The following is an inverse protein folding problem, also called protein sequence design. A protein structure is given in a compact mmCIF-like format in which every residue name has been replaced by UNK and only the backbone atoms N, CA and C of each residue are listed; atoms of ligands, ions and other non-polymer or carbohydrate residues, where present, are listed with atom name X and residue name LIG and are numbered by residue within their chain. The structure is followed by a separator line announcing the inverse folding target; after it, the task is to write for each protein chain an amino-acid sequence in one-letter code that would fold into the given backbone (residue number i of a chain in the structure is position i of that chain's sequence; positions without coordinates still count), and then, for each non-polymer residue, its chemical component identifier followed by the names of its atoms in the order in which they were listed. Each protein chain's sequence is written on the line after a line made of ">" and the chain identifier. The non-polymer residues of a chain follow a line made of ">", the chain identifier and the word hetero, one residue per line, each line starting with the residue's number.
data_IF_249300982558
#
_entry.id   IF_249300982558
#
_cell.length_a   1.000
_cell.length_b   1.000
_cell.length_c   1.000
_cell.angle_alpha   90.00
_cell.angle_beta   90.00
_cell.angle_gamma   90.00
#
_symmetry.space_group_name_H-M   'P 1'
#
loop_
_entity.id
_entity.type
_entity.pdbx_description
1 polymer ?
#
# COMPACT_ATOMS: atom_id res chain seq x y z
N UNK A 1 7.78 -8.31 -20.11
CA UNK A 1 6.97 -7.82 -18.48
C UNK A 1 5.89 -8.80 -17.95
N UNK A 2 6.07 -8.82 -16.95
CA UNK A 2 5.49 -9.50 -15.90
C UNK A 2 3.84 -9.34 -16.05
N UNK A 3 2.76 -9.94 -15.78
CA UNK A 3 1.01 -9.50 -15.81
C UNK A 3 1.16 -8.87 -14.57
N UNK A 4 2.59 -9.18 -13.35
CA UNK A 4 1.95 -7.97 -11.91
C UNK A 4 2.72 -7.00 -12.23
N UNK A 5 3.41 -6.34 -13.21
CA UNK A 5 4.09 -5.41 -13.80
C UNK A 5 3.11 -4.22 -14.31
N UNK A 6 2.27 -4.95 -15.33
CA UNK A 6 1.14 -4.00 -16.46
C UNK A 6 0.11 -4.16 -15.16
N UNK A 7 -0.18 -5.38 -14.41
CA UNK A 7 -0.96 -4.25 -13.06
C UNK A 7 -1.13 -3.36 -12.12
N UNK A 8 0.20 -3.50 -11.94
CA UNK A 8 0.79 -2.48 -10.98
C UNK A 8 0.79 -1.51 -11.63
N UNK A 9 1.39 -1.28 -12.75
CA UNK A 9 1.87 -0.22 -13.98
C UNK A 9 0.34 0.31 -14.00
N UNK A 10 -0.89 -0.05 -13.92
CA UNK A 10 -1.90 0.74 -13.95
C UNK A 10 -2.50 1.30 -12.92
N UNK A 11 -2.60 0.38 -11.58
CA UNK A 11 -3.13 0.51 -10.31
C UNK A 11 -2.48 2.02 -9.65
N UNK A 12 -0.59 1.59 -9.44
CA UNK A 12 0.24 2.57 -9.36
C UNK A 12 0.59 3.99 -9.76
N UNK A 13 -0.06 3.73 -11.32
CA UNK A 13 -0.19 4.91 -12.09
C UNK A 13 -1.56 5.98 -11.20
N UNK A 14 -2.08 5.18 -11.00
CA UNK A 14 -3.83 6.46 -10.58
C UNK A 14 -3.13 7.22 -9.43
N UNK A 15 -3.85 8.22 -9.54
CA UNK A 15 -3.87 9.08 -8.47
C UNK A 15 -4.48 8.81 -7.32
N UNK A 16 -4.29 9.02 -6.19
CA UNK A 16 -5.05 8.37 -4.79
C UNK A 16 -3.86 8.41 -3.61
N UNK A 17 -3.09 9.76 -3.03
CA UNK A 17 -2.48 9.70 -2.17
C UNK A 17 -4.07 9.87 -0.75
N UNK A 18 -3.60 9.21 0.56
CA UNK A 18 -4.65 9.30 1.68
C UNK A 18 -5.56 10.91 1.39
N UNK A 19 -6.87 9.93 1.81
CA UNK A 19 -8.01 10.64 1.81
C UNK A 19 -8.32 11.71 -0.02
N UNK A 20 -7.73 10.76 -1.07
CA UNK A 20 -8.37 11.20 -2.34
C UNK A 20 -7.88 10.26 -3.18
N UNK A 21 -8.65 8.68 -2.86
CA UNK A 21 -8.23 7.60 -3.36
C UNK A 21 -9.26 7.30 -4.53
N UNK A 22 -10.41 8.17 -4.96
CA UNK A 22 -10.95 8.15 -6.13
C UNK A 22 -11.01 7.52 -7.33
N UNK A 23 -9.62 7.66 -8.57
CA UNK A 23 -9.16 7.45 -9.10
C UNK A 23 -8.18 6.34 -9.07
N UNK A 24 -7.71 5.58 -7.77
CA UNK A 24 -7.29 4.39 -7.87
C UNK A 24 -8.70 3.64 -7.63
N UNK A 25 -9.59 4.05 -6.55
CA UNK A 25 -10.39 3.08 -6.65
C UNK A 25 -11.16 2.37 -7.89
N UNK A 26 -11.79 3.46 -8.66
CA UNK A 26 -12.11 3.26 -9.85
C UNK A 26 -11.09 2.69 -10.96
N UNK A 27 -9.85 2.72 -10.58
CA UNK A 27 -9.09 1.41 -11.40
C UNK A 27 -9.00 0.27 -11.02
N UNK A 28 -9.37 -0.02 -9.62
CA UNK A 28 -9.25 -1.51 -8.87
C UNK A 28 -10.92 -1.80 -9.24
N UNK A 29 -11.20 -0.79 -9.10
CA UNK A 29 -13.29 -1.45 -9.65
C UNK A 29 -13.59 -2.27 -10.88
N UNK A 30 -12.99 -1.19 -11.58
CA UNK A 30 -12.58 -1.83 -13.07
C UNK A 30 -11.90 -3.00 -13.51
N UNK A 31 -10.94 -3.38 -12.47
CA UNK A 31 -10.18 -4.55 -13.19
C UNK A 31 -11.03 -5.51 -12.22
N UNK A 32 -11.74 -5.72 -11.01
CA UNK A 32 -12.12 -6.52 -10.07
C UNK A 32 -13.37 -6.92 -10.54
N UNK A 33 -14.04 -5.73 -11.21
CA UNK A 33 -15.19 -6.58 -12.18
C UNK A 33 -14.90 -7.80 -13.41
N UNK A 34 -14.48 -7.63 -13.44
CA UNK A 34 -13.93 -9.21 -14.41
C UNK A 34 -14.22 -10.23 -13.79
N UNK A 35 -14.10 -10.05 -12.24
CA UNK A 35 -14.11 -11.39 -11.64
C UNK A 35 -15.19 -11.21 -10.58
N UNK A 36 -15.61 -10.49 -10.35
CA UNK A 36 -16.63 -10.17 -8.95
C UNK A 36 -17.80 -9.38 -9.79
N UNK A 37 -19.24 -9.53 -9.05
CA UNK A 37 -19.96 -8.78 -9.31
C UNK A 37 -20.61 -7.91 -8.63
N UNK A 38 -20.31 -8.65 -6.94
CA UNK A 38 -20.88 -7.65 -5.71
C UNK A 38 -19.71 -6.92 -5.33
N UNK A 39 -19.35 -5.88 -6.01
CA UNK A 39 -18.46 -4.76 -5.59
C UNK A 39 -19.79 -3.14 -5.07
N UNK A 40 -19.21 -2.91 -3.59
CA UNK A 40 -19.17 -2.03 -3.19
C UNK A 40 -18.57 -1.03 -2.40
N UNK A 41 -19.03 0.33 -2.29
CA UNK A 41 -18.12 1.55 -1.70
C UNK A 41 -18.80 1.55 -0.48
N UNK A 42 -18.08 2.03 0.69
CA UNK A 42 -18.33 2.66 1.90
C UNK A 42 -18.12 4.11 2.00
N UNK A 43 -18.48 4.57 3.29
CA UNK A 43 -18.33 6.21 3.56
C UNK A 43 -17.11 6.59 3.71
N UNK A 44 -15.90 5.71 3.89
CA UNK A 44 -14.53 6.33 4.27
C UNK A 44 -13.87 6.37 2.83
N UNK A 45 -14.95 5.30 1.62
CA UNK A 45 -13.70 5.25 0.56
C UNK A 45 -13.41 3.89 -0.08
N UNK A 46 -13.29 3.20 0.81
CA UNK A 46 -12.97 1.49 1.03
C UNK A 46 -13.80 0.98 -0.10
N UNK A 47 -13.01 0.15 -1.09
CA UNK A 47 -13.36 -0.39 -2.06
C UNK A 47 -13.96 -2.19 -1.35
N UNK A 48 -15.10 -2.47 -1.47
CA UNK A 48 -15.28 -3.92 -0.77
C UNK A 48 -15.86 -4.94 -2.01
N UNK A 49 -14.94 -5.87 -2.55
CA UNK A 49 -15.65 -6.81 -3.17
C UNK A 49 -15.78 -8.26 -2.66
N UNK A 50 -17.27 -8.56 -2.93
CA UNK A 50 -17.46 -9.75 -2.11
C UNK A 50 -18.00 -11.31 -2.66
N UNK A 51 -17.32 -12.00 -2.83
CA UNK A 51 -17.38 -13.61 -3.22
C UNK A 51 -18.07 -14.23 -2.18
N UNK A 52 -19.30 -14.61 -2.56
CA UNK A 52 -20.76 -15.08 -1.75
C UNK A 52 -20.20 -16.50 -1.62
N UNK A 53 -20.23 -17.08 -0.23
CA UNK A 53 -20.46 -18.42 0.17
C UNK A 53 -21.23 -18.53 1.78
N UNK A 54 -21.43 -19.66 2.15
CA UNK A 54 -22.23 -19.98 3.00
C UNK A 54 -21.24 -20.30 4.31
N UNK A 55 -19.86 -20.31 4.25
CA UNK A 55 -19.11 -20.15 5.43
C UNK A 55 -18.99 -19.30 6.28
N UNK A 56 -17.43 -19.30 6.76
CA UNK A 56 -16.90 -18.20 7.31
C UNK A 56 -16.64 -17.37 6.55
N UNK A 57 -17.27 -16.12 7.38
CA UNK A 57 -16.36 -14.67 6.58
C UNK A 57 -14.90 -14.44 6.27
N UNK A 58 -14.30 -14.53 5.67
CA UNK A 58 -12.66 -14.26 5.70
C UNK A 58 -12.79 -12.75 4.78
N UNK A 59 -12.04 -11.89 5.41
CA UNK A 59 -11.71 -10.29 4.91
C UNK A 59 -10.62 -10.84 4.97
N UNK A 60 -9.89 -10.29 3.07
CA UNK A 60 -8.49 -10.00 2.61
C UNK A 60 -8.23 -8.72 2.75
N UNK A 61 -7.52 -7.65 3.27
CA UNK A 61 -7.62 -6.18 3.00
C UNK A 61 -6.66 -6.14 2.63
N UNK A 62 -5.91 -5.12 1.71
CA UNK A 62 -4.91 -3.80 1.02
C UNK A 62 -5.12 -2.26 0.96
N UNK A 63 -4.03 -1.53 1.86
CA UNK A 63 -4.81 -0.10 1.41
C UNK A 63 -4.47 0.37 0.25
N UNK A 64 -5.04 0.75 -0.88
CA UNK A 64 -4.87 1.73 -1.78
C UNK A 64 -4.65 3.13 -1.93
N UNK A 65 -5.01 3.66 -0.62
CA UNK A 65 -3.94 4.85 -1.02
C UNK A 65 -2.24 4.87 -1.04
N UNK A 66 -2.04 6.09 -0.88
CA UNK A 66 -0.18 6.01 -0.83
C UNK A 66 0.06 7.54 -0.14
N UNK A 67 1.98 7.46 0.75
CA UNK A 67 2.06 8.94 0.88
C UNK A 67 1.86 9.76 -0.31
N UNK A 68 2.39 11.12 0.26
CA UNK A 68 2.07 12.12 -0.71
C UNK A 68 2.28 13.41 0.10
N UNK A 69 1.73 14.18 -0.41
CA UNK A 69 2.43 15.98 -0.32
C UNK A 69 1.17 16.87 -0.24
N UNK A 70 1.08 17.35 0.66
CA UNK A 70 -0.91 18.68 0.75
C UNK A 70 -0.20 20.18 0.88
N UNK A 71 -0.33 21.37 0.02
CA UNK A 71 -0.02 22.51 -0.44
C UNK A 71 -0.39 22.93 0.93
N UNK A 72 0.34 23.39 1.54
CA UNK A 72 0.03 24.81 3.36
C UNK A 72 -0.06 26.18 2.89
N UNK A 73 0.90 26.67 2.24
CA UNK A 73 1.46 28.34 1.51
C UNK A 73 1.43 28.14 0.24
N UNK A 74 1.30 29.19 -0.11
CA UNK A 74 2.32 29.85 -1.55
C UNK A 74 2.83 31.15 -0.94
N UNK A 75 4.18 31.27 -1.34
CA UNK A 75 5.12 32.39 -0.80
C UNK A 75 5.31 33.51 -2.13
N UNK A 76 5.60 34.64 -1.61
CA UNK A 76 5.15 35.89 -2.65
C UNK A 76 6.21 35.92 -4.17
N UNK A 77 7.09 34.32 -4.03
CA UNK A 77 7.51 33.94 -4.98
C UNK A 77 7.30 32.93 -5.94
N UNK A 78 6.12 32.42 -5.47
CA UNK A 78 5.18 31.18 -6.22
C UNK A 78 6.34 29.85 -5.75
N UNK A 79 6.60 29.75 -4.63
CA UNK A 79 7.18 28.25 -3.69
C UNK A 79 5.82 28.08 -3.46
N UNK A 80 5.83 26.90 -3.15
CA UNK A 80 4.88 25.89 -2.35
C UNK A 80 5.46 25.19 -1.49
N UNK A 81 4.88 25.67 -0.27
CA UNK A 81 5.34 24.81 1.20
C UNK A 81 3.93 23.82 1.29
N UNK A 82 4.38 22.66 1.54
CA UNK A 82 3.69 21.63 1.75
C UNK A 82 3.97 20.98 3.21
N UNK A 83 2.75 19.69 3.73
CA UNK A 83 2.98 19.05 4.59
C UNK A 83 3.02 17.79 4.31
N UNK A 84 3.98 16.88 5.02
CA UNK A 84 3.40 15.29 4.47
C UNK A 84 2.04 14.86 4.57
N UNK A 85 1.91 13.65 3.72
CA UNK A 85 0.69 12.76 4.06
C UNK A 85 1.81 11.33 3.99
N UNK A 86 1.03 10.47 4.93
CA UNK A 86 1.44 9.61 5.64
C UNK A 86 3.47 9.54 6.23
N UNK A 87 3.68 8.94 6.14
CA UNK A 87 5.27 8.68 6.84
C UNK A 87 6.49 8.93 5.77
N UNK A 88 7.22 10.02 5.79
CA UNK A 88 7.89 10.72 4.90
C UNK A 88 9.36 10.59 5.26
N UNK A 89 10.32 10.65 4.52
CA UNK A 89 11.40 10.86 4.96
C UNK A 89 12.34 11.93 3.97
N UNK A 90 12.57 13.37 4.50
CA UNK A 90 12.76 14.64 3.84
C UNK A 90 14.00 13.99 2.70
N UNK A 91 14.91 13.54 2.97
CA UNK A 91 15.88 13.12 2.74
C UNK A 91 16.16 12.61 1.08
N UNK A 92 14.99 11.58 1.02
CA UNK A 92 14.36 10.48 -0.26
C UNK A 92 13.73 11.66 -1.01
N UNK A 93 13.07 13.03 -0.58
CA UNK A 93 12.71 13.91 -1.33
C UNK A 93 13.41 15.28 -1.97
N UNK A 94 14.76 15.41 -2.35
CA UNK A 94 15.47 16.16 -2.40
C UNK A 94 15.10 16.16 -4.01
N UNK A 95 15.13 16.89 -4.69
CA UNK A 95 15.08 16.88 -6.38
C UNK A 95 13.83 16.07 -7.43
N UNK A 96 12.93 15.20 -5.94
CA UNK A 96 11.86 14.69 -7.11
C UNK A 96 10.91 15.32 -7.26
N UNK A 97 10.65 14.85 -8.94
CA UNK A 97 9.22 15.47 -9.52
C UNK A 97 7.46 14.82 -8.44
N UNK A 98 6.87 16.26 -8.42
CA UNK A 98 5.77 15.67 -7.73
C UNK A 98 4.54 16.34 -8.86
N UNK A 99 3.75 15.30 -9.14
CA UNK A 99 2.12 15.57 -9.84
C UNK A 99 0.93 16.08 -8.68
N UNK A 100 0.37 17.21 -8.95
CA UNK A 100 -0.53 17.47 -8.51
C UNK A 100 -1.91 16.82 -9.25
N UNK A 101 -3.22 16.59 -8.56
CA UNK A 101 -4.21 16.04 -9.42
C UNK A 101 -4.87 16.58 -10.46
N UNK A 102 -4.56 17.78 -10.59
CA UNK A 102 -4.73 18.67 -12.02
C UNK A 102 -3.89 18.52 -12.66
N UNK A 103 -2.96 17.54 -12.54
CA UNK A 103 -1.76 17.03 -13.68
C UNK A 103 -0.37 18.51 -13.64
N UNK A 104 -0.83 19.28 -12.82
CA UNK A 104 0.63 20.38 -12.52
C UNK A 104 1.49 19.89 -12.04
N UNK A 105 2.72 19.86 -12.76
CA UNK A 105 3.75 19.25 -12.36
C UNK A 105 4.79 20.39 -11.21
N UNK A 106 5.76 19.99 -10.22
CA UNK A 106 6.88 20.52 -9.78
C UNK A 106 7.78 19.72 -9.24
N UNK A 107 9.12 20.19 -8.70
CA UNK A 107 9.70 19.56 -8.22
C UNK A 107 10.54 20.43 -6.57
N UNK A 108 10.39 19.15 -5.79
CA UNK A 108 10.69 19.14 -4.41
C UNK A 108 12.30 19.91 -4.33
N UNK A 109 12.39 20.45 -3.39
CA UNK A 109 13.68 21.20 -3.15
C UNK A 109 13.86 21.59 -1.77
N UNK A 110 14.63 22.24 -1.23
CA UNK A 110 15.14 22.67 0.18
C UNK A 110 15.58 24.23 0.04
N UNK A 111 15.88 25.03 0.85
CA UNK A 111 16.10 26.00 1.30
C UNK A 111 18.15 25.92 1.27
N UNK A 112 18.87 26.38 0.30
CA UNK A 112 20.35 26.43 0.02
C UNK A 112 21.09 26.14 1.03
N UNK A 113 20.81 27.32 2.31
CA UNK A 113 21.75 27.37 3.09
C UNK A 113 21.04 26.87 4.02
N UNK A 114 20.13 26.18 4.18
CA UNK A 114 20.26 24.86 5.31
C UNK A 114 21.02 23.80 4.98
N UNK A 115 21.87 23.51 6.34
CA UNK A 115 22.95 22.14 6.44
C UNK A 115 21.78 21.24 6.08
N UNK A 116 22.84 20.05 5.71
CA UNK A 116 21.25 18.96 5.61
C UNK A 116 20.92 17.94 6.75
N UNK A 117 22.17 18.20 7.88
CA UNK A 117 21.99 17.85 9.20
C UNK A 117 20.81 18.45 10.11
N UNK A 118 20.32 19.86 9.48
CA UNK A 118 19.61 20.36 10.12
C UNK A 118 18.26 20.60 9.33
N UNK A 119 17.75 19.98 8.00
CA UNK A 119 17.39 20.36 6.90
C UNK A 119 15.74 19.09 7.67
N UNK A 120 14.63 19.65 7.74
CA UNK A 120 13.18 19.89 8.29
C UNK A 120 12.44 19.87 6.75
N UNK A 121 11.22 19.19 6.97
CA UNK A 121 10.19 19.38 6.15
C UNK A 121 9.68 20.67 5.71
N UNK A 122 10.01 21.76 6.93
CA UNK A 122 9.88 23.46 7.26
C UNK A 122 10.38 24.07 6.21
N UNK A 123 11.93 23.66 6.14
CA UNK A 123 12.75 24.20 5.05
C UNK A 123 12.69 23.74 3.36
N UNK A 124 11.72 23.02 3.29
CA UNK A 124 11.63 22.25 1.89
C UNK A 124 10.18 23.01 1.37
N UNK A 125 10.00 23.32 -0.39
CA UNK A 125 9.02 23.58 -1.29
C UNK A 125 9.07 23.02 -2.63
N UNK A 126 7.90 23.14 -2.96
CA UNK A 126 7.71 22.51 -4.28
C UNK A 126 7.60 23.46 -5.31
N UNK A 127 8.53 23.98 -6.44
CA UNK A 127 8.63 24.94 -7.34
C UNK A 127 7.87 23.94 -8.48
N UNK A 128 7.24 24.97 -9.19
CA UNK A 128 6.21 24.56 -10.17
C UNK A 128 6.46 25.64 -11.60
N UNK A 129 7.46 26.20 -11.54
CA UNK A 129 7.89 27.37 -12.14
C UNK A 129 6.92 28.71 -12.45
N UNK A 130 6.28 28.75 -11.16
CA UNK A 130 5.39 30.12 -11.52
C UNK A 130 6.26 31.13 -10.77
N UNK A 131 6.08 32.63 -11.23
CA UNK A 131 6.66 34.05 -11.51
C UNK A 131 6.88 34.20 -9.97
N UNK A 132 5.48 33.85 -9.09
CA UNK A 132 4.50 34.91 -8.17
C UNK A 132 3.55 34.01 -7.57
N UNK A 133 3.37 34.41 -6.43
CA UNK A 133 2.21 33.82 -6.05
C UNK A 133 1.26 33.98 -6.74
N UNK A 134 0.56 34.78 -7.44
CA UNK A 134 -0.23 34.90 -8.72
C UNK A 134 -0.38 34.02 -9.74
N UNK A 135 0.87 33.72 -10.01
CA UNK A 135 1.02 32.92 -11.31
C UNK A 135 0.61 31.26 -10.55
N UNK A 136 1.09 30.75 -9.23
CA UNK A 136 1.15 30.05 -8.67
C UNK A 136 -0.74 29.29 -8.51
N UNK A 137 -0.94 30.39 -7.59
CA UNK A 137 -2.52 30.03 -7.23
C UNK A 137 -3.19 29.98 -8.33
N UNK A 138 -3.32 30.41 -9.91
CA UNK A 138 -3.64 29.25 -10.66
C UNK A 138 -3.86 28.32 -11.09
N UNK A 139 -2.47 27.57 -10.54
CA UNK A 139 -2.43 26.37 -10.78
C UNK A 139 -2.48 25.05 -9.78
N UNK A 140 -2.15 25.77 -8.04
CA UNK A 140 -2.22 25.02 -6.92
C UNK A 140 -2.96 25.47 -6.33
N UNK A 141 -3.89 25.51 -5.18
CA UNK A 141 -4.56 25.89 -4.39
C UNK A 141 -4.12 25.29 -2.78
N UNK A 142 -3.93 26.16 -2.01
CA UNK A 142 -4.06 25.42 -0.38
C UNK A 142 -4.84 24.25 0.05
N UNK A 143 -4.44 22.93 0.18
CA UNK A 143 -5.22 22.35 0.08
C UNK A 143 -5.00 20.87 -0.65
N UNK A 144 -4.27 21.57 -1.79
CA UNK A 144 -3.98 20.64 -2.93
C UNK A 144 -3.18 19.37 -2.84
N UNK A 145 -3.42 18.26 -3.33
CA UNK A 145 -2.43 16.81 -2.89
C UNK A 145 -1.55 17.01 -4.10
N UNK A 146 -0.09 16.47 -3.70
CA UNK A 146 0.65 15.84 -4.62
C UNK A 146 1.01 14.70 -4.31
N UNK A 147 1.29 13.93 -5.53
CA UNK A 147 2.20 12.39 -5.58
C UNK A 147 3.27 12.54 -6.29
N UNK A 148 4.38 11.62 -5.40
CA UNK A 148 5.49 11.67 -6.60
C UNK A 148 5.54 11.30 -8.04
N UNK A 149 6.41 11.48 -9.04
CA UNK A 149 6.96 11.01 -10.25
C UNK A 149 8.19 10.60 -10.21
N UNK A 150 7.64 9.14 -10.73
CA UNK A 150 9.05 8.41 -10.58
C UNK A 150 9.08 7.26 -11.53
N UNK A 151 10.37 7.26 -12.30
CA UNK A 151 10.09 5.93 -13.59
C UNK A 151 9.79 4.71 -12.73
N UNK A 152 8.87 3.40 -13.61
CA UNK A 152 8.36 2.23 -12.90
C UNK A 152 8.81 1.44 -13.99
N UNK A 153 9.39 0.13 -13.47
CA UNK A 153 10.31 -0.63 -14.77
C UNK A 153 10.32 -1.91 -14.07
N UNK A 154 10.68 -2.83 -14.82
CA UNK A 154 10.66 -4.32 -14.36
C UNK A 154 12.26 -4.67 -14.75
N UNK A 155 12.65 -5.17 -14.09
CA UNK A 155 14.30 -5.48 -14.28
C UNK A 155 14.71 -7.04 -13.58
N UNK A 156 15.48 -7.90 -14.33
CA UNK A 156 15.88 -9.12 -13.63
C UNK A 156 14.72 -9.80 -12.11
N UNK A 157 13.00 -9.73 -13.24
CA UNK A 157 12.41 -9.91 -12.09
C UNK A 157 11.80 -9.30 -10.62
N UNK A 158 12.51 -7.93 -11.08
CA UNK A 158 11.95 -6.90 -9.93
C UNK A 158 11.71 -5.84 -10.08
N UNK A 159 10.46 -5.49 -9.60
CA UNK A 159 9.86 -4.08 -10.04
C UNK A 159 10.56 -3.02 -9.07
N UNK A 160 10.66 -2.25 -9.62
CA UNK A 160 11.03 -0.46 -9.18
C UNK A 160 10.23 0.40 -9.61
N UNK A 161 10.01 1.09 -8.61
CA UNK A 161 9.22 2.49 -8.84
C UNK A 161 8.48 3.08 -7.63
N UNK A 162 7.63 4.36 -7.56
CA UNK A 162 6.46 4.60 -6.76
C UNK A 162 5.56 3.57 -6.23
N UNK A 163 4.96 3.80 -4.92
CA UNK A 163 4.21 3.18 -4.49
C UNK A 163 3.90 1.84 -4.99
N UNK A 164 4.69 0.99 -4.91
CA UNK A 164 4.43 -0.60 -4.04
C UNK A 164 3.87 -0.94 -3.06
N UNK A 165 4.65 0.23 -2.13
CA UNK A 165 3.25 0.12 -0.78
C UNK A 165 1.96 1.44 -1.12
N UNK A 166 1.07 0.40 -0.85
CA UNK A 166 0.63 -0.87 -0.72
C UNK A 166 -0.11 -1.26 -2.02
N UNK A 167 0.48 -0.65 -3.03
CA UNK A 167 -0.44 -1.04 -4.39
C UNK A 167 -0.04 -2.55 -4.89
N UNK A 168 1.12 -2.59 -4.84
CA UNK A 168 1.51 -4.37 -4.77
C UNK A 168 0.54 -5.18 -3.79
N UNK A 169 0.13 -4.62 -3.15
CA UNK A 169 -0.72 -5.58 -1.92
C UNK A 169 -2.01 -5.75 -2.52
N UNK A 170 -2.30 -4.69 -3.05
CA UNK A 170 -3.96 -4.27 -4.34
C UNK A 170 -3.75 -5.42 -5.28
N UNK A 171 -2.52 -5.61 -6.40
CA UNK A 171 -2.33 -6.22 -7.03
C UNK A 171 -2.66 -7.72 -6.88
N UNK A 172 -1.82 -8.27 -5.38
CA UNK A 172 -2.15 -9.52 -5.14
C UNK A 172 -3.25 -9.89 -4.88
N UNK A 173 -4.43 -9.05 -4.55
CA UNK A 173 -5.50 -9.22 -4.23
C UNK A 173 -6.54 -9.24 -5.25
N UNK A 174 -5.83 -8.71 -6.29
CA UNK A 174 -6.35 -8.85 -7.84
C UNK A 174 -6.12 -10.22 -8.57
N UNK A 175 -4.92 -10.23 -8.35
CA UNK A 175 -4.45 -11.55 -8.83
C UNK A 175 -5.08 -12.83 -8.01
N UNK A 176 -5.21 -12.91 -6.70
CA UNK A 176 -5.79 -13.86 -5.72
C UNK A 176 -7.61 -13.80 -6.59
N UNK A 177 -8.19 -12.83 -7.04
CA UNK A 177 -9.75 -12.72 -7.04
C UNK A 177 -9.26 -13.65 -8.66
N UNK A 178 -8.77 -13.08 -9.79
CA UNK A 178 -8.45 -14.12 -10.53
C UNK A 178 -8.61 -15.25 -10.46
N UNK A 179 -7.70 -15.54 -9.59
CA UNK A 179 -7.35 -17.65 -9.55
C UNK A 179 -8.65 -18.07 -8.69
N UNK A 180 -9.25 -17.45 -8.08
CA UNK A 180 -10.45 -17.88 -7.41
C UNK A 180 -11.94 -17.65 -8.25
N UNK A 181 -11.57 -16.88 -10.19
CA UNK A 181 -12.76 -16.54 -10.72
C UNK A 181 -13.76 -17.92 -10.85
N UNK A 182 -13.21 -19.02 -11.39
CA UNK A 182 -13.62 -19.99 -11.54
C UNK A 182 -14.02 -20.97 -10.19
N UNK A 183 -13.63 -20.91 -9.42
CA UNK A 183 -13.42 -22.04 -8.14
C UNK A 183 -14.42 -21.70 -6.93
N UNK A 184 -15.57 -22.69 -6.76
CA UNK A 184 -16.30 -22.71 -5.84
C UNK A 184 -15.78 -22.87 -3.98
N UNK A 185 -16.31 -21.76 -3.65
CA UNK A 185 -16.22 -21.13 -2.34
C UNK A 185 -16.84 -21.80 -1.19
N UNK A 186 -16.26 -22.66 0.09
CA UNK A 186 -17.27 -22.26 0.99
C UNK A 186 -17.56 -20.92 1.50
N UNK A 187 -16.31 -20.73 2.06
CA UNK A 187 -16.41 -19.40 2.33
C UNK A 187 -16.81 -17.92 2.20
N UNK A 188 -17.33 -17.37 2.47
CA UNK A 188 -18.16 -15.97 2.26
C UNK A 188 -16.35 -14.68 2.33
N UNK A 189 -16.04 -14.71 1.18
CA UNK A 189 -14.64 -14.08 0.86
C UNK A 189 -14.88 -12.44 0.56
N UNK A 190 -14.47 -11.69 1.34
CA UNK A 190 -14.27 -10.07 1.25
C UNK A 190 -12.73 -9.73 1.04
N UNK A 191 -12.96 -9.12 -0.58
CA UNK A 191 -11.71 -8.54 -1.02
C UNK A 191 -12.09 -7.27 -0.36
N UNK A 192 -11.37 -6.42 0.24
CA UNK A 192 -11.15 -4.78 1.12
C UNK A 192 -10.21 -4.14 0.21
N UNK A 193 -10.14 -3.14 -0.41
CA UNK A 193 -9.21 -2.27 -0.58
C UNK A 193 -9.69 -0.73 -0.07
N UNK A 194 -8.48 -0.96 1.30
CA UNK A 194 -9.02 0.45 1.96
C UNK A 194 -8.32 1.39 1.78
N UNK A 195 -8.97 2.43 2.97
CA UNK A 195 -8.76 3.99 2.50
C UNK A 195 -8.32 4.68 3.65
N UNK A 196 -6.94 5.28 3.43
CA UNK A 196 -6.37 6.12 4.65
C UNK A 196 -5.45 5.25 5.48
N UNK A 197 -4.82 4.49 5.03
CA UNK A 197 -4.16 3.45 5.89
C UNK A 197 -2.99 4.11 6.34
N UNK A 198 -2.20 5.04 5.90
CA UNK A 198 -1.13 5.78 5.87
C UNK A 198 -1.08 6.57 6.58
N UNK A 199 -2.03 7.18 7.22
CA UNK A 199 -2.62 7.92 7.53
C UNK A 199 -3.29 7.87 8.94
N UNK A 200 -2.84 6.10 9.82
CA UNK A 200 -3.74 5.67 10.86
C UNK A 200 -4.75 4.71 10.60
N UNK A 201 -4.62 3.68 10.00
CA UNK A 201 -5.16 2.56 9.47
C UNK A 201 -6.52 2.88 9.46
N UNK A 202 -7.47 3.58 8.66
CA UNK A 202 -8.73 4.97 9.09
C UNK A 202 -9.71 3.59 8.61
N UNK A 203 -9.19 3.04 7.36
CA UNK A 203 -10.18 2.34 6.20
C UNK A 203 -10.84 1.09 6.73
N UNK A 204 -9.51 0.36 7.31
CA UNK A 204 -9.81 -0.98 7.61
C UNK A 204 -10.42 -1.26 8.53
N UNK A 205 -10.56 -0.29 9.95
CA UNK A 205 -11.51 -0.90 11.41
C UNK A 205 -12.71 -0.60 10.66
N UNK A 206 -13.15 0.43 10.15
CA UNK A 206 -14.66 0.70 9.53
C UNK A 206 -15.29 -0.61 8.55
N UNK A 207 -14.42 -1.30 7.34
CA UNK A 207 -14.66 -2.11 6.48
C UNK A 207 -14.80 -3.59 7.50
N UNK A 208 -13.72 -3.41 8.75
CA UNK A 208 -14.13 -5.11 9.58
C UNK A 208 -15.22 -4.87 10.25
N UNK A 209 -15.77 -3.37 11.02
CA UNK A 209 -17.09 -3.00 11.65
C UNK A 209 -18.42 -3.47 10.61
N UNK A 210 -18.17 -3.32 9.31
CA UNK A 210 -19.08 -3.69 8.97
C UNK A 210 -19.79 -4.63 8.48
N UNK A 211 -18.28 -5.53 7.82
CA UNK A 211 -18.38 -7.40 7.02
C UNK A 211 -18.70 -8.28 8.22
N UNK A 212 -18.01 -7.81 9.88
CA UNK A 212 -17.86 -9.04 11.14
C UNK A 212 -17.51 -9.82 10.43
N UNK A 213 -15.87 -9.95 9.62
CA UNK A 213 -15.14 -11.27 9.32
C UNK A 213 -14.81 -12.27 10.71
N UNK A 214 -15.22 -13.33 10.72
CA UNK A 214 -14.27 -14.29 11.49
C UNK A 214 -12.94 -14.40 11.42
N UNK A 215 -12.40 -14.33 10.07
CA UNK A 215 -10.96 -14.30 10.42
C UNK A 215 -10.92 -12.37 9.27
N UNK A 216 -9.60 -12.11 9.76
CA UNK A 216 -9.01 -11.41 8.83
C UNK A 216 -7.24 -11.43 8.31
N UNK A 217 -7.20 -11.10 7.13
CA UNK A 217 -6.10 -11.00 6.68
C UNK A 217 -5.72 -9.88 6.05
N UNK A 218 -4.43 -8.51 5.97
CA UNK A 218 -3.72 -7.24 5.89
C UNK A 218 -2.89 -8.62 4.74
N UNK A 219 -2.64 -8.23 3.64
CA UNK A 219 -1.47 -7.80 2.40
C UNK A 219 -1.07 -6.82 2.46
N UNK A 220 0.19 -6.41 2.56
CA UNK A 220 0.96 -4.92 3.01
C UNK A 220 2.29 -5.39 2.22
N UNK A 221 3.17 -4.53 2.20
CA UNK A 221 4.81 -4.45 2.11
C UNK A 221 5.50 -4.51 3.68
N UNK A 222 6.47 -5.16 3.52
CA UNK A 222 7.72 -4.79 4.86
C UNK A 222 8.85 -4.71 3.99
N UNK A 223 9.91 -4.06 5.10
CA UNK A 223 11.12 -3.86 4.86
C UNK A 223 11.71 -5.19 5.11
N UNK A 224 12.42 -5.25 4.39
CA UNK A 224 14.09 -6.26 4.42
C UNK A 224 15.13 -6.44 4.95
N UNK A 225 15.94 -7.30 5.67
CA UNK A 225 17.18 -7.52 6.25
C UNK A 225 18.17 -7.42 5.60
N UNK A 226 18.38 -7.56 4.42
CA UNK A 226 19.43 -8.16 3.14
C UNK A 226 20.21 -7.19 2.94
N UNK A 227 19.41 -5.62 2.99
CA UNK A 227 20.60 -4.39 2.70
C UNK A 227 22.29 -4.41 3.00
N UNK A 228 22.72 -3.33 1.98
CA UNK A 228 24.27 -3.63 3.00
C UNK A 228 24.15 -2.88 4.23
N UNK A 229 25.36 -3.31 5.29
CA UNK A 229 24.97 -2.71 6.59
C UNK A 229 24.06 -2.44 7.02
N UNK A 230 23.03 -3.21 7.35
CA UNK A 230 22.14 -3.23 8.20
C UNK A 230 21.90 -2.72 9.56
N UNK A 231 21.47 -2.21 10.17
CA UNK A 231 21.56 -1.47 11.76
C UNK A 231 20.95 -2.48 12.61
N UNK A 232 19.31 -2.32 11.89
CA UNK A 232 18.54 -3.81 12.50
C UNK A 232 18.34 -4.93 11.55
N UNK A 233 18.92 -6.17 12.50
CA UNK A 233 18.65 -7.37 11.71
C UNK A 233 17.40 -7.52 11.73
N UNK A 234 16.90 -8.14 10.65
CA UNK A 234 15.44 -8.59 10.09
C UNK A 234 15.66 -10.02 8.96
N UNK A 235 15.30 -10.94 9.43
CA UNK A 235 15.36 -11.91 8.79
C UNK A 235 14.46 -12.46 7.17
N UNK A 236 13.32 -11.15 7.09
CA UNK A 236 12.54 -11.04 6.03
C UNK A 236 13.65 -10.60 4.45
N UNK A 237 14.02 -11.37 3.72
CA UNK A 237 14.56 -10.92 2.60
C UNK A 237 14.01 -11.27 1.41
N UNK A 238 14.23 -10.13 0.37
CA UNK A 238 13.08 -9.80 -0.87
C UNK A 238 13.93 -11.09 -2.33
N UNK A 239 12.74 -11.71 -2.46
CA UNK A 239 12.70 -12.88 -3.23
C UNK A 239 12.45 -14.19 -2.81
N UNK A 240 12.73 -14.42 -1.54
CA UNK A 240 12.69 -15.40 -0.25
C UNK A 240 11.25 -15.94 0.22
N UNK A 241 10.23 -15.30 -1.02
CA UNK A 241 8.87 -15.80 -0.60
C UNK A 241 7.81 -14.65 -0.05
N UNK A 242 6.72 -15.13 0.73
CA UNK A 242 5.53 -14.12 1.37
C UNK A 242 6.26 -14.11 2.79
N UNK A 243 6.14 -13.42 3.07
CA UNK A 243 6.42 -13.14 4.75
C UNK A 243 5.02 -13.40 5.62
N UNK A 244 5.44 -14.28 6.41
CA UNK A 244 4.14 -14.66 7.21
C UNK A 244 4.34 -13.56 8.59
N UNK A 245 3.28 -12.59 8.95
CA UNK A 245 3.55 -11.46 9.73
C UNK A 245 3.07 -12.27 11.74
N UNK A 246 4.16 -12.41 12.36
CA UNK A 246 4.04 -12.96 13.90
C UNK A 246 3.93 -11.52 14.39
N UNK A 247 4.31 -10.13 14.07
CA UNK A 247 4.40 -9.10 14.90
C UNK A 247 4.62 -7.92 13.78
N UNK A 248 4.38 -6.72 14.33
CA UNK A 248 4.78 -5.31 14.16
C UNK A 248 4.39 -4.52 15.49
N UNK A 249 4.69 -3.04 15.18
CA UNK A 249 4.46 -2.61 16.48
C UNK A 249 3.35 -2.07 16.84
N UNK A 250 2.61 -2.44 16.12
CA UNK A 250 1.01 -2.08 16.08
C UNK A 250 0.18 -3.74 16.64
N UNK A 251 0.71 -4.89 16.04
CA UNK A 251 -0.05 -6.08 16.24
C UNK A 251 0.73 -7.34 16.48
N UNK A 252 -0.04 -8.30 17.33
CA UNK A 252 0.06 -9.41 17.15
C UNK A 252 -0.61 -10.60 16.88
N UNK A 253 0.36 -11.26 15.85
CA UNK A 253 -0.89 -12.16 14.92
C UNK A 253 -1.63 -13.31 15.57
N UNK A 254 -2.72 -13.30 14.88
CA UNK A 254 -2.93 -14.65 15.76
C UNK A 254 -2.50 -16.11 15.65
N UNK A 255 -1.88 -17.23 16.44
CA UNK A 255 -0.62 -18.06 15.79
C UNK A 255 -1.52 -18.70 15.10
N UNK A 256 -3.09 -19.12 15.60
CA UNK A 256 -4.10 -19.76 14.66
C UNK A 256 -3.55 -19.74 13.22
N UNK A 257 -3.93 -18.26 13.05
CA UNK A 257 -4.14 -17.79 11.56
C UNK A 257 -2.40 -17.82 10.78
N UNK A 258 -1.89 -17.84 11.66
CA UNK A 258 -0.34 -17.50 11.39
C UNK A 258 0.22 -19.18 10.64
N UNK A 259 -0.32 -19.94 11.66
CA UNK A 259 -0.31 -21.51 10.84
C UNK A 259 -1.04 -22.37 9.65
N UNK A 260 -2.20 -21.67 9.40
CA UNK A 260 -3.05 -21.90 8.88
C UNK A 260 -2.26 -21.10 7.80
N UNK A 261 -1.92 -20.28 7.75
CA UNK A 261 -1.44 -19.44 6.18
C UNK A 261 -0.04 -20.35 5.91
N UNK A 262 1.21 -20.65 6.93
CA UNK A 262 2.29 -21.37 6.61
C UNK A 262 1.61 -22.59 5.88
N UNK A 263 0.57 -23.56 6.62
CA UNK A 263 0.33 -24.61 6.40
C UNK A 263 0.10 -24.49 4.82
N UNK A 264 -0.90 -23.60 4.30
CA UNK A 264 -1.58 -23.32 2.95
C UNK A 264 -0.22 -23.52 1.74
N UNK A 265 0.71 -22.41 2.08
CA UNK A 265 1.77 -22.33 1.79
C UNK A 265 2.82 -23.95 1.31
N UNK A 266 2.79 -24.37 2.67
CA UNK A 266 3.04 -26.06 2.22
C UNK A 266 2.53 -26.76 1.34
N UNK A 267 1.27 -26.94 1.44
CA UNK A 267 0.45 -27.42 0.30
C UNK A 267 0.61 -27.58 -0.93
N UNK A 268 1.34 -26.13 -0.87
CA UNK A 268 1.49 -25.12 -2.70
C UNK A 268 2.96 -25.44 -2.75
N UNK A 269 3.92 -26.23 -1.72
CA UNK A 269 5.34 -26.14 -1.99
C UNK A 269 5.75 -24.52 -2.08
N UNK A 270 5.48 -23.36 -1.41
CA UNK A 270 5.63 -22.22 -1.46
C UNK A 270 6.34 -21.99 -0.35
N UNK A 271 7.97 -21.70 -0.20
CA UNK A 271 8.19 -21.27 1.02
C UNK A 271 8.24 -19.98 1.45
N UNK A 272 7.82 -19.87 2.97
CA UNK A 272 7.23 -18.42 3.51
C UNK A 272 8.43 -18.30 4.56
N UNK A 273 8.81 -16.63 4.69
CA UNK A 273 9.40 -15.97 5.69
C UNK A 273 8.71 -15.78 7.07
N UNK A 274 8.70 -16.02 8.33
CA UNK A 274 8.53 -15.20 9.39
C UNK A 274 9.02 -13.45 9.53
N UNK A 275 7.65 -13.02 9.78
CA UNK A 275 8.22 -11.44 9.58
C UNK A 275 8.28 -10.81 11.22
N UNK A 276 8.96 -10.59 12.04
CA UNK A 276 8.86 -9.53 13.14
C UNK A 276 9.32 -7.83 12.40
N UNK A 277 8.06 -7.14 12.57
CA UNK A 277 9.02 -5.88 12.14
C UNK A 277 8.95 -4.57 13.21
N UNK A 278 10.26 -4.38 13.98
CA UNK A 278 10.13 -3.73 15.00
C UNK A 278 9.51 -1.77 15.33
N UNK A 279 9.22 -1.77 13.54
CA UNK A 279 9.08 -0.28 13.70
C UNK A 279 7.44 -0.61 12.02
N UNK A 280 6.57 0.29 12.45
CA UNK A 280 5.35 0.47 11.46
C UNK A 280 4.48 -0.53 12.23
N UNK A 281 3.30 -0.44 11.28
CA UNK A 281 2.01 -0.98 11.42
C UNK A 281 1.56 -0.62 10.36
N UNK A 282 0.17 -1.76 10.46
CA UNK A 282 -0.98 -2.40 9.11
C UNK A 282 -2.16 -2.41 9.55
N UNK A 283 -2.88 -2.58 8.39
CA UNK A 283 -3.96 -2.58 8.49
C UNK A 283 -4.51 -3.65 9.28
N UNK A 284 -3.83 -4.41 9.57
CA UNK A 284 -3.96 -5.80 10.85
C UNK A 284 -4.21 -5.21 12.06
N UNK A 285 -3.86 -4.37 12.90
CA UNK A 285 -4.47 -3.83 13.84
C UNK A 285 -5.40 -3.10 14.30
N UNK A 286 -6.11 -2.83 13.02
CA UNK A 286 -7.41 -2.18 13.22
C UNK A 286 -8.56 -3.07 12.80
N UNK A 287 -8.15 -4.28 12.04
CA UNK A 287 -8.71 -5.37 12.00
C UNK A 287 -9.06 -6.20 13.06
N UNK A 288 -7.59 -6.08 13.34
CA UNK A 288 -7.83 -7.18 15.18
C UNK A 288 -9.07 -6.64 16.17
N UNK A 289 -8.93 -5.71 16.34
CA UNK A 289 -9.80 -4.16 16.61
C UNK A 289 -10.81 -4.31 16.84
N UNK A 290 -11.84 -4.91 15.42
CA UNK A 290 -12.94 -4.46 15.11
C UNK A 290 -14.02 -5.35 16.03
N UNK A 291 -15.24 -4.51 16.15
CA UNK A 291 -16.24 -5.31 17.29
C UNK A 291 -15.61 -5.44 18.38
N UNK A 292 -15.97 -7.28 18.22
CA UNK A 292 -15.43 -7.98 20.11
C UNK A 292 -14.06 -8.66 19.84
N UNK A 293 -13.64 -8.07 18.42
CA UNK A 293 -11.80 -8.52 18.44
C UNK A 293 -12.30 -9.73 17.10
N UNK A 294 -11.08 -9.96 16.02
CA UNK A 294 -11.26 -10.47 14.89
C UNK A 294 -9.65 -11.33 14.78
N UNK A 295 -9.78 -12.71 14.85
CA UNK A 295 -8.82 -13.62 14.38
C UNK A 295 -7.57 -12.97 13.39
N UNK A 296 -6.61 -12.20 13.30
CA UNK A 296 -6.12 -11.39 12.64
C UNK A 296 -4.67 -12.00 11.71
N UNK A 297 -4.48 -11.89 10.89
CA UNK A 297 -2.67 -12.02 10.67
C UNK A 297 -2.39 -11.06 9.37
N UNK A 298 -1.20 -11.43 8.61
CA UNK A 298 -1.03 -10.50 7.84
C UNK A 298 -0.14 -11.33 6.58
N UNK A 299 0.07 -10.94 5.40
CA UNK A 299 0.79 -11.45 4.81
C UNK A 299 1.65 -10.50 3.49
N UNK A 300 2.93 -9.91 4.33
CA UNK A 300 3.51 -9.21 3.69
C UNK A 300 4.58 -9.45 2.32
N UNK A 301 4.47 -8.71 1.71
CA UNK A 301 5.43 -8.68 0.10
C UNK A 301 6.93 -7.99 0.80
N UNK A 302 7.89 -8.89 0.60
CA UNK A 302 9.45 -8.05 1.59
C UNK A 302 9.72 -6.97 -0.01
N UNK A 303 9.73 -6.00 0.65
CA UNK A 303 9.97 -4.67 -0.46
C UNK A 303 10.78 -3.67 0.20
N UNK A 304 11.57 -3.24 -0.32
CA UNK A 304 13.30 -2.21 -0.09
C UNK A 304 12.93 -1.12 -0.55
N UNK A 305 13.47 -0.12 0.35
CA UNK A 305 13.33 1.71 0.36
C UNK A 305 11.83 2.21 0.72
N UNK A 306 10.97 1.54 1.21
CA UNK A 306 9.71 1.35 1.08
C UNK A 306 9.61 3.08 1.73
N UNK A 307 8.41 3.36 1.32
CA UNK A 307 8.24 5.15 1.71
C UNK A 307 8.88 6.08 0.78
N UNK A 308 9.60 5.58 -0.03
CA UNK A 308 10.72 6.38 -0.97
C UNK A 308 9.88 6.25 -2.77
N UNK A 309 10.11 7.29 -3.10
CA UNK A 309 9.93 6.95 -5.09
C UNK A 309 10.50 6.33 -5.48
N UNK A 310 11.24 5.10 -5.21
CA UNK A 310 12.10 3.83 -5.82
C UNK A 310 11.85 3.00 -4.69
N UNK A 311 11.02 2.29 -3.99
CA UNK A 311 10.69 1.37 -4.06
C UNK A 311 11.11 -0.22 -4.74
N UNK A 312 11.35 -1.08 -4.31
CA UNK A 312 11.70 -2.62 -4.88
C UNK A 312 11.02 -3.35 -4.60
N UNK A 313 10.47 -4.79 -5.16
CA UNK A 313 9.84 -6.14 -4.74
C UNK A 313 10.23 -6.99 -5.80
N UNK A 314 10.44 -7.87 -5.14
CA UNK A 314 10.54 -9.45 -6.46
C UNK A 314 9.00 -9.88 -6.87
N UNK A 315 8.63 -10.03 -8.06
CA UNK A 315 7.38 -10.46 -8.62
C UNK A 315 6.91 -11.90 -8.41
N UNK A 316 8.42 -12.81 -7.99
CA UNK A 316 7.95 -13.91 -7.39
C UNK A 316 7.37 -13.98 -6.05
N UNK A 317 7.60 -12.91 -4.97
CA UNK A 317 6.96 -12.48 -3.58
C UNK A 317 5.55 -12.17 -4.19
N UNK A 318 5.14 -11.47 -5.27
CA UNK A 318 4.17 -11.04 -5.37
C UNK A 318 3.06 -12.26 -5.90
N UNK A 319 3.62 -12.81 -6.80
CA UNK A 319 2.77 -14.13 -7.78
C UNK A 319 2.61 -15.44 -6.59
N UNK A 320 3.51 -15.45 -5.49
CA UNK A 320 3.49 -16.30 -4.70
C UNK A 320 2.53 -15.82 -3.64
N UNK A 321 2.58 -14.65 -3.21
CA UNK A 321 1.43 -14.37 -1.91
C UNK A 321 0.10 -14.71 -2.71
N UNK A 322 -0.27 -14.37 -3.53
CA UNK A 322 -1.52 -14.18 -4.38
C UNK A 322 -1.82 -15.97 -4.46
N UNK A 323 -1.30 -16.60 -5.03
CA UNK A 323 -1.62 -18.34 -4.97
C UNK A 323 -1.36 -18.80 -3.49
N UNK A 324 -0.80 -18.25 -1.93
CA UNK A 324 -0.78 -18.79 -0.96
C UNK A 324 -2.60 -18.04 -0.39
N UNK A 325 -2.21 -17.17 -0.55
CA UNK A 325 -3.79 -16.41 0.23
C UNK A 325 -5.09 -17.22 -1.04
N UNK A 326 -4.86 -17.30 -2.15
CA UNK A 326 -5.87 -18.45 -2.48
C UNK A 326 -6.30 -19.41 -1.90
N UNK A 327 -5.00 -20.19 -1.83
CA UNK A 327 -5.59 -21.61 -0.95
C UNK A 327 -5.60 -21.14 0.02
N UNK A 328 -5.09 -20.28 1.22
CA UNK A 328 -5.71 -20.49 1.99
C UNK A 328 -7.79 -20.40 2.22
N UNK A 329 -7.98 -19.11 1.60
CA UNK A 329 -9.41 -19.01 0.97
C UNK A 329 -10.24 -20.02 1.09
N UNK A 330 -9.79 -21.10 0.12
CA UNK A 330 -10.40 -22.38 0.17
C UNK A 330 -10.18 -23.52 0.89
N UNK A 331 -9.05 -23.59 2.10
CA UNK A 331 -8.86 -24.13 3.49
C UNK A 331 -10.01 -24.17 4.42
#
# INVERSE_FOLDING_TARGET
>A
MSKVFDLWKEVGGAFGPSGREDAVRETIAGIAGAYIDDITTDALGNLICRKKGAGKKVLFAAHMDSIGVVATYIDENGFIRFSQVGGLYYADLVNITVRFANGTRGVISFEEKTPMKDMTFAHMFIDIGAKNAEEAKKLVQIGDFAVFEAPRFEQNGVLCGPYLDNRIGCVTLLLMMEQLAETETENDLYFVFTAQEEVGLRGAGAAAFAVEPDVAIAVDVTDTGDLPEMKTAMAVEMGGGPAVKVMDRSVICSPAVCADLEKAAELLGISTQREILQCGGTDTAALQKARAGVAAGAVSIPTRYIHSPSEMCAVSDVEQSAALLAKFAVL
#
